data_IF_417394945378
#
_entry.id   IF_417394945378
#
_cell.length_a   1.000
_cell.length_b   1.000
_cell.length_c   1.000
_cell.angle_alpha   90.00
_cell.angle_beta   90.00
_cell.angle_gamma   90.00
#
_symmetry.space_group_name_H-M   'P 1'
#
loop_
_entity.id
_entity.type
_entity.pdbx_description
1 polymer ?
#
# COMPACT_ATOMS: atom_id res chain seq x y z
N UNK A 1 9.79 -8.72 19.60
CA UNK A 1 10.26 -8.10 18.43
C UNK A 1 8.65 -8.84 17.73
N UNK A 2 7.92 -8.23 17.12
CA UNK A 2 7.64 -6.64 16.63
C UNK A 2 6.21 -6.01 16.63
N UNK A 3 5.97 -4.59 16.77
CA UNK A 3 4.94 -3.63 16.78
C UNK A 3 4.92 -3.95 15.55
N UNK A 4 3.42 -3.44 15.17
CA UNK A 4 2.86 -2.85 13.71
C UNK A 4 1.60 -1.65 14.20
N UNK A 5 2.25 -0.88 14.41
CA UNK A 5 0.86 0.39 14.60
C UNK A 5 1.20 1.19 12.92
N UNK A 6 -0.11 1.07 12.52
CA UNK A 6 -1.09 2.42 12.55
C UNK A 6 -1.45 1.70 11.47
N UNK A 7 -2.60 2.49 11.85
CA UNK A 7 -3.37 2.83 10.46
C UNK A 7 -4.58 3.94 10.73
N UNK A 8 -4.77 5.35 11.49
CA UNK A 8 -5.54 6.37 11.16
C UNK A 8 -7.12 6.45 11.36
N UNK A 9 -7.67 5.90 12.28
CA UNK A 9 -8.70 6.02 12.82
C UNK A 9 -8.96 5.74 14.55
N UNK A 10 -8.35 6.14 14.97
CA UNK A 10 -8.59 5.83 17.14
C UNK A 10 -9.58 7.25 17.51
N UNK A 11 -10.89 7.00 17.06
CA UNK A 11 -11.44 7.59 17.94
C UNK A 11 -12.20 6.65 18.18
N UNK A 12 -11.68 6.46 19.64
CA UNK A 12 -12.55 6.16 20.72
C UNK A 12 -13.39 6.71 21.06
N UNK A 13 -14.84 6.11 20.48
CA UNK A 13 -16.37 7.05 20.91
C UNK A 13 -16.59 6.36 22.60
N UNK A 14 -15.76 6.26 24.16
CA UNK A 14 -16.36 6.18 24.92
C UNK A 14 -17.55 6.93 25.27
N UNK A 15 -18.87 6.38 24.69
CA UNK A 15 -19.92 6.81 24.59
C UNK A 15 -20.18 6.48 26.38
N UNK A 16 -20.50 7.02 27.46
CA UNK A 16 -20.61 6.73 28.63
C UNK A 16 -22.10 5.51 28.24
N UNK A 17 -22.37 4.56 28.67
CA UNK A 17 -23.65 3.96 28.24
C UNK A 17 -24.35 4.07 29.68
N UNK A 18 -24.73 5.10 29.39
CA UNK A 18 -25.87 5.94 30.62
C UNK A 18 -27.11 4.48 30.96
N UNK A 19 -26.74 4.13 32.30
CA UNK A 19 -28.03 2.97 32.40
C UNK A 19 -29.15 3.37 32.75
N UNK A 20 -29.47 2.69 31.57
CA UNK A 20 -31.39 3.37 30.57
C UNK A 20 -32.39 2.36 31.78
N UNK A 21 -32.26 2.29 33.16
CA UNK A 21 -32.84 2.19 34.45
C UNK A 21 -32.72 3.14 35.23
N UNK A 22 -33.28 4.16 35.45
CA UNK A 22 -33.47 4.40 36.98
C UNK A 22 -34.70 5.16 37.86
N UNK A 23 -35.13 4.18 38.38
CA UNK A 23 -36.46 4.74 38.92
C UNK A 23 -36.56 5.66 39.38
N UNK A 24 -37.32 6.63 39.21
CA UNK A 24 -37.65 8.33 39.61
C UNK A 24 -37.98 8.21 41.02
N UNK A 25 -37.51 9.23 41.65
CA UNK A 25 -37.37 9.19 43.50
C UNK A 25 -38.63 9.05 43.84
N UNK A 26 -38.36 8.37 45.15
CA UNK A 26 -39.17 7.43 45.86
C UNK A 26 -39.15 9.03 47.02
N UNK A 27 -39.64 10.14 46.71
CA UNK A 27 -40.18 11.55 47.48
C UNK A 27 -41.05 11.24 48.47
N UNK A 28 -41.05 10.88 49.98
CA UNK A 28 -41.92 10.50 51.21
C UNK A 28 -41.84 11.44 51.70
N UNK A 29 -43.04 12.37 51.34
CA UNK A 29 -43.32 13.46 52.37
C UNK A 29 -44.92 13.04 52.98
N UNK A 30 -44.72 12.87 54.00
CA UNK A 30 -46.08 12.45 54.68
C UNK A 30 -47.00 13.79 55.26
N UNK A 31 -47.75 13.13 54.61
CA UNK A 31 -49.42 14.14 55.31
C UNK A 31 -50.55 13.20 55.54
N UNK A 32 -50.26 13.16 56.86
CA UNK A 32 -51.66 11.95 56.98
C UNK A 32 -52.43 12.74 57.39
N UNK A 33 -53.34 13.39 56.37
CA UNK A 33 -55.12 13.41 56.27
C UNK A 33 -55.80 12.29 56.26
N UNK A 34 -56.19 11.93 57.56
CA UNK A 34 -57.50 10.28 57.44
C UNK A 34 -58.74 11.08 56.71
N UNK A 35 -58.79 9.52 55.93
CA UNK A 35 -59.90 9.05 55.36
C UNK A 35 -60.20 7.96 55.16
N UNK A 36 -61.34 7.69 55.48
CA UNK A 36 -61.59 5.97 56.00
C UNK A 36 -61.47 4.83 55.23
N UNK A 37 -60.33 3.73 55.77
CA UNK A 37 -59.98 2.56 55.19
C UNK A 37 -61.20 1.74 55.07
N UNK A 38 -62.17 1.51 53.89
CA UNK A 38 -63.11 0.80 53.72
C UNK A 38 -62.64 0.95 51.77
N UNK A 39 -61.60 -0.10 51.87
CA UNK A 39 -61.08 -0.54 50.98
C UNK A 39 -62.30 -2.04 50.75
N UNK A 40 -63.32 -1.61 49.88
CA UNK A 40 -64.65 -3.02 49.67
C UNK A 40 -63.58 -3.96 48.94
N UNK A 41 -63.43 -5.39 49.00
CA UNK A 41 -63.13 -5.97 48.17
C UNK A 41 -63.44 -5.63 46.80
N UNK A 42 -62.61 -5.99 46.14
CA UNK A 42 -63.14 -5.58 44.28
C UNK A 42 -64.17 -6.25 44.20
N UNK A 43 -65.07 -6.04 43.42
CA UNK A 43 -66.47 -7.04 43.19
C UNK A 43 -65.70 -7.65 42.28
N UNK A 44 -66.58 -8.51 42.59
CA UNK A 44 -66.13 -10.09 41.19
C UNK A 44 -66.01 -9.54 39.89
N UNK A 45 -66.96 -8.41 39.51
CA UNK A 45 -67.46 -7.93 38.45
C UNK A 45 -65.91 -6.82 37.99
N UNK A 46 -65.13 -6.33 38.96
CA UNK A 46 -64.34 -5.32 38.64
C UNK A 46 -63.17 -5.77 38.26
N UNK A 47 -62.51 -7.28 38.78
CA UNK A 47 -62.02 -8.35 38.64
C UNK A 47 -61.68 -9.02 37.50
N UNK A 48 -63.19 -8.99 36.85
CA UNK A 48 -63.30 -10.03 35.78
C UNK A 48 -62.67 -8.56 34.39
N UNK A 49 -63.65 -7.47 34.47
CA UNK A 49 -63.33 -6.29 33.87
C UNK A 49 -61.60 -6.03 33.72
N UNK A 50 -61.36 -6.33 34.31
CA UNK A 50 -59.28 -5.91 34.46
C UNK A 50 -58.79 -7.29 34.26
N UNK A 51 -59.25 -8.85 33.83
CA UNK A 51 -58.71 -9.75 33.28
C UNK A 51 -59.10 -9.41 31.99
N UNK A 52 -60.36 -8.91 30.96
CA UNK A 52 -60.77 -8.59 29.95
C UNK A 52 -59.90 -7.35 29.48
N UNK A 53 -59.39 -6.70 30.41
CA UNK A 53 -58.85 -5.63 29.53
C UNK A 53 -57.12 -6.02 29.75
N UNK A 54 -56.88 -6.73 30.12
CA UNK A 54 -55.65 -7.52 30.13
C UNK A 54 -55.12 -8.38 29.10
N UNK A 55 -56.08 -9.28 28.89
CA UNK A 55 -56.39 -10.25 27.73
C UNK A 55 -56.16 -9.13 26.39
N UNK A 56 -57.21 -8.25 26.04
CA UNK A 56 -57.00 -6.95 24.61
C UNK A 56 -56.18 -6.96 25.12
N UNK A 57 -55.09 -6.58 25.98
CA UNK A 57 -53.89 -5.61 25.81
C UNK A 57 -52.92 -6.45 25.45
N UNK A 58 -52.63 -8.07 26.29
CA UNK A 58 -52.03 -8.96 25.96
C UNK A 58 -51.93 -9.17 24.03
N UNK A 59 -53.49 -9.75 23.87
CA UNK A 59 -54.06 -9.66 22.02
C UNK A 59 -53.05 -8.76 21.13
N UNK A 60 -53.34 -7.40 21.72
CA UNK A 60 -52.71 -6.07 20.96
C UNK A 60 -50.92 -6.18 20.90
N UNK A 61 -50.43 -6.73 22.33
CA UNK A 61 -48.77 -6.90 22.27
C UNK A 61 -48.77 -8.31 21.19
N UNK A 62 -49.18 -8.89 21.34
CA UNK A 62 -49.20 -10.47 20.35
C UNK A 62 -49.15 -10.09 19.08
N UNK A 63 -49.98 -9.51 18.75
CA UNK A 63 -50.14 -8.78 17.30
C UNK A 63 -48.97 -7.66 16.62
N UNK A 64 -48.44 -6.94 17.76
CA UNK A 64 -47.32 -5.70 17.21
C UNK A 64 -46.08 -6.91 17.21
N UNK A 65 -45.89 -8.30 18.09
CA UNK A 65 -44.55 -8.41 18.53
C UNK A 65 -44.35 -9.73 16.79
N UNK A 66 -46.09 -9.64 16.26
CA UNK A 66 -45.98 -10.93 15.04
C UNK A 66 -45.61 -9.55 13.87
N UNK A 67 -46.29 -8.82 13.87
CA UNK A 67 -45.03 -7.83 12.89
C UNK A 67 -43.99 -7.32 12.85
N UNK A 68 -43.39 -7.20 14.04
CA UNK A 68 -42.12 -6.79 14.35
C UNK A 68 -41.59 -8.02 13.97
N UNK A 69 -41.71 -9.41 14.46
CA UNK A 69 -40.63 -10.88 13.70
C UNK A 69 -40.98 -10.57 12.47
N UNK A 70 -42.10 -10.33 11.40
CA UNK A 70 -41.84 -10.44 10.24
C UNK A 70 -41.09 -9.33 9.04
N UNK A 71 -40.87 -8.20 9.98
CA UNK A 71 -40.11 -6.87 9.19
C UNK A 71 -38.76 -7.68 9.66
N UNK A 72 -38.62 -8.23 10.70
CA UNK A 72 -37.06 -8.35 11.40
C UNK A 72 -36.38 -9.73 10.38
N UNK A 73 -37.44 -10.43 9.97
CA UNK A 73 -37.38 -11.83 8.49
C UNK A 73 -37.01 -11.29 7.68
N UNK A 74 -38.01 -10.38 7.30
CA UNK A 74 -37.43 -9.92 6.13
C UNK A 74 -36.41 -8.89 5.83
N UNK A 75 -35.99 -8.12 6.94
CA UNK A 75 -34.61 -7.43 6.75
C UNK A 75 -33.54 -8.22 6.86
N UNK A 76 -33.59 -9.51 7.66
CA UNK A 76 -32.68 -10.89 7.75
C UNK A 76 -32.58 -11.55 6.41
N UNK A 77 -33.31 -11.01 5.90
CA UNK A 77 -33.20 -11.80 4.15
C UNK A 77 -32.35 -10.74 3.02
N UNK A 78 -32.71 -9.30 3.41
CA UNK A 78 -32.11 -8.56 3.09
C UNK A 78 -30.65 -8.93 3.19
N UNK A 79 -30.01 -8.54 4.36
CA UNK A 79 -28.96 -8.34 4.58
C UNK A 79 -28.24 -10.40 4.17
N UNK A 80 -28.77 -11.20 4.52
CA UNK A 80 -28.51 -12.67 3.76
C UNK A 80 -28.03 -12.38 2.28
N UNK A 81 -28.95 -11.79 1.78
CA UNK A 81 -28.54 -11.30 0.12
C UNK A 81 -26.98 -10.68 -0.12
N UNK A 82 -27.39 -9.74 0.93
CA UNK A 82 -25.80 -8.39 0.77
C UNK A 82 -24.67 -9.47 1.06
N UNK A 83 -24.86 -10.20 1.95
CA UNK A 83 -24.03 -11.26 2.39
C UNK A 83 -23.13 -12.13 0.93
N UNK A 84 -24.46 -12.22 0.44
CA UNK A 84 -23.63 -13.25 -0.64
C UNK A 84 -23.41 -12.89 -1.89
N UNK A 85 -23.92 -11.85 -1.88
CA UNK A 85 -23.54 -10.67 -2.93
C UNK A 85 -21.94 -10.31 -2.89
N UNK A 86 -21.82 -9.67 -1.66
CA UNK A 86 -20.36 -9.96 -1.14
C UNK A 86 -19.32 -10.63 -1.26
N UNK A 87 -19.61 -11.95 -0.40
CA UNK A 87 -19.12 -13.17 -0.85
C UNK A 87 -18.22 -13.28 -2.03
N UNK A 88 -19.28 -12.95 -2.92
CA UNK A 88 -18.91 -13.32 -4.73
C UNK A 88 -17.70 -12.51 -5.20
N UNK A 89 -18.20 -10.78 -4.84
CA UNK A 89 -17.45 -10.02 -5.25
C UNK A 89 -15.99 -9.93 -4.52
N UNK A 90 -15.80 -10.74 -3.46
CA UNK A 90 -14.45 -10.99 -2.71
C UNK A 90 -14.06 -12.26 -3.31
N UNK A 91 -14.70 -13.19 -3.49
CA UNK A 91 -13.92 -14.13 -4.43
C UNK A 91 -13.51 -13.69 -6.08
N UNK A 92 -14.23 -12.99 -6.47
CA UNK A 92 -13.79 -12.57 -7.73
C UNK A 92 -12.64 -11.80 -7.82
N UNK A 93 -11.96 -10.64 -6.87
CA UNK A 93 -11.35 -9.83 -5.95
C UNK A 93 -9.65 -10.60 -5.99
N UNK A 94 -10.23 -11.45 -4.84
CA UNK A 94 -9.39 -12.66 -4.59
C UNK A 94 -8.54 -13.64 -6.07
N UNK A 95 -9.42 -13.84 -6.61
CA UNK A 95 -8.59 -14.41 -8.49
C UNK A 95 -8.04 -13.36 -8.88
N UNK A 96 -8.73 -11.86 -9.29
CA UNK A 96 -7.88 -11.31 -9.82
C UNK A 96 -6.62 -10.79 -8.84
N UNK A 97 -6.70 -10.69 -7.66
CA UNK A 97 -5.18 -10.17 -7.03
C UNK A 97 -4.08 -11.23 -7.08
N UNK A 98 -4.66 -12.43 -7.36
CA UNK A 98 -4.16 -13.79 -7.44
C UNK A 98 -3.24 -13.54 -9.11
N UNK A 99 -4.43 -13.75 -9.94
CA UNK A 99 -3.57 -13.03 -11.29
C UNK A 99 -2.49 -12.11 -11.40
N UNK A 100 -2.83 -10.59 -10.82
CA UNK A 100 -2.11 -9.69 -10.44
C UNK A 100 -0.64 -10.07 -10.13
N UNK A 101 -0.98 -10.71 -9.06
CA UNK A 101 0.43 -10.83 -8.14
C UNK A 101 1.39 -12.22 -9.07
N UNK A 102 0.59 -12.78 -9.92
CA UNK A 102 1.53 -13.70 -10.92
C UNK A 102 2.11 -12.98 -12.12
N UNK A 103 1.25 -11.68 -12.82
CA UNK A 103 1.76 -11.26 -13.71
C UNK A 103 2.90 -10.24 -13.06
N UNK A 104 3.08 -9.71 -11.67
CA UNK A 104 4.11 -8.69 -11.39
C UNK A 104 5.57 -9.68 -11.14
N UNK A 105 5.09 -11.08 -10.91
CA UNK A 105 6.31 -11.74 -10.53
C UNK A 105 7.11 -12.15 -11.80
N UNK A 106 6.28 -12.59 -12.55
CA UNK A 106 6.91 -12.60 -14.14
C UNK A 106 7.15 -11.36 -14.47
N UNK A 107 6.65 -10.05 -14.38
CA UNK A 107 7.35 -8.59 -15.05
C UNK A 107 8.84 -8.57 -14.65
N UNK A 108 8.60 -8.57 -13.12
CA UNK A 108 9.89 -8.44 -12.28
C UNK A 108 10.89 -9.07 -12.73
N UNK A 109 10.66 -10.85 -12.87
CA UNK A 109 11.57 -11.65 -13.44
C UNK A 109 12.31 -11.34 -14.90
N UNK A 110 11.61 -10.86 -15.83
CA UNK A 110 12.09 -10.29 -16.97
C UNK A 110 12.64 -9.27 -16.35
N UNK A 111 11.92 -8.07 -15.85
CA UNK A 111 12.91 -6.64 -16.03
C UNK A 111 14.72 -7.14 -15.17
N UNK A 112 14.44 -8.39 -14.24
CA UNK A 112 16.15 -8.59 -13.95
C UNK A 112 16.90 -9.65 -14.90
N UNK A 113 16.47 -10.20 -15.90
CA UNK A 113 17.06 -10.98 -16.68
C UNK A 113 16.98 -9.73 -17.95
N UNK A 114 16.54 -8.25 -18.14
CA UNK A 114 16.72 -7.37 -19.39
C UNK A 114 17.98 -6.85 -18.59
N UNK A 115 17.83 -6.47 -17.00
CA UNK A 115 19.25 -5.53 -16.62
C UNK A 115 20.61 -6.29 -16.54
N UNK A 116 20.42 -7.63 -16.13
CA UNK A 116 21.32 -8.37 -16.75
C UNK A 116 22.28 -8.74 -17.75
N UNK A 117 20.96 -8.45 -19.01
CA UNK A 117 21.55 -8.77 -19.91
C UNK A 117 22.44 -7.14 -20.89
N UNK A 118 21.59 -6.44 -20.01
CA UNK A 118 22.31 -5.14 -20.38
C UNK A 118 23.41 -4.49 -19.65
N UNK A 119 23.70 -5.44 -18.85
CA UNK A 119 25.08 -5.54 -18.18
C UNK A 119 26.23 -5.79 -18.97
N UNK A 120 25.62 -6.89 -19.39
CA UNK A 120 26.54 -7.83 -20.12
C UNK A 120 26.95 -7.04 -21.55
N UNK A 121 26.04 -6.38 -22.02
CA UNK A 121 26.10 -5.53 -23.31
C UNK A 121 26.99 -4.68 -23.13
N UNK A 122 27.12 -3.95 -22.43
CA UNK A 122 27.43 -2.40 -21.78
C UNK A 122 29.19 -2.94 -21.61
N UNK A 123 29.22 -3.95 -20.82
CA UNK A 123 30.61 -4.79 -20.80
C UNK A 123 31.19 -5.09 -21.56
N UNK A 124 30.43 -5.68 -23.07
CA UNK A 124 31.60 -6.52 -24.21
C UNK A 124 31.64 -4.85 -24.74
N UNK A 125 30.03 -4.35 -24.77
CA UNK A 125 30.57 -3.04 -25.53
C UNK A 125 31.50 -2.14 -25.16
N UNK A 126 31.77 -1.96 -24.20
CA UNK A 126 32.95 -1.15 -23.71
C UNK A 126 34.06 -1.69 -23.00
N UNK A 127 34.58 -3.38 -23.24
CA UNK A 127 35.74 -4.32 -22.83
C UNK A 127 36.80 -3.68 -23.97
N UNK A 128 36.47 -2.92 -24.90
CA UNK A 128 37.20 -2.50 -26.34
C UNK A 128 37.80 -1.01 -25.93
N UNK A 129 36.99 -0.23 -24.90
CA UNK A 129 37.41 1.24 -24.77
C UNK A 129 38.24 1.36 -23.39
N UNK A 130 39.34 1.83 -23.70
CA UNK A 130 40.53 2.17 -22.89
C UNK A 130 40.14 3.99 -22.13
N UNK A 131 40.55 4.16 -21.11
CA UNK A 131 40.37 5.42 -20.62
C UNK A 131 41.67 6.19 -20.40
N UNK A 132 41.72 6.71 -21.13
CA UNK A 132 43.71 7.44 -20.81
C UNK A 132 43.48 8.99 -19.98
N UNK A 133 44.15 9.08 -18.50
CA UNK A 133 44.13 10.51 -17.74
C UNK A 133 45.22 10.91 -17.48
N UNK A 134 45.47 11.91 -17.73
CA UNK A 134 46.65 13.17 -17.42
C UNK A 134 47.20 13.64 -18.11
N UNK A 135 46.38 13.35 -19.82
CA UNK A 135 47.13 13.94 -20.64
C UNK A 135 46.65 15.79 -20.57
N UNK A 136 47.25 16.67 -21.22
CA UNK A 136 47.13 18.36 -20.91
C UNK A 136 46.58 18.63 -21.94
N UNK A 137 45.20 19.14 -21.81
CA UNK A 137 44.27 19.40 -22.87
C UNK A 137 45.02 20.34 -23.65
N UNK A 138 44.91 19.94 -25.70
CA UNK A 138 45.42 20.15 -26.48
C UNK A 138 46.71 20.01 -26.78
N UNK A 139 47.49 18.59 -26.18
CA UNK A 139 48.32 18.39 -26.49
C UNK A 139 48.25 17.08 -27.63
N UNK A 140 46.98 16.81 -27.76
CA UNK A 140 46.92 15.81 -28.83
C UNK A 140 46.81 16.80 -30.41
N UNK A 141 47.13 17.86 -31.21
CA UNK A 141 47.16 18.40 -31.76
C UNK A 141 46.16 18.53 -33.31
N UNK A 142 46.40 18.20 -34.08
CA UNK A 142 45.01 18.34 -35.38
C UNK A 142 44.28 17.01 -34.79
N UNK A 143 44.62 15.81 -34.77
CA UNK A 143 43.90 14.55 -34.76
C UNK A 143 44.26 13.85 -33.36
N UNK A 144 43.42 13.39 -32.58
CA UNK A 144 43.41 12.83 -31.23
C UNK A 144 43.86 11.40 -31.51
N UNK A 145 43.94 10.74 -32.88
CA UNK A 145 44.09 9.13 -33.24
C UNK A 145 45.25 9.21 -33.45
N UNK A 146 46.05 9.55 -33.94
CA UNK A 146 47.86 9.63 -34.28
C UNK A 146 48.02 9.90 -33.44
N UNK A 147 47.70 11.23 -32.04
CA UNK A 147 48.64 11.42 -30.70
C UNK A 147 48.90 10.11 -30.25
N UNK A 148 47.43 9.36 -29.87
CA UNK A 148 47.22 8.10 -29.17
C UNK A 148 48.37 6.74 -29.62
N UNK A 149 48.22 7.04 -31.05
CA UNK A 149 48.51 6.10 -31.44
C UNK A 149 50.10 5.81 -31.89
N UNK A 150 50.88 7.10 -31.48
CA UNK A 150 52.29 7.46 -31.76
C UNK A 150 52.70 7.20 -29.84
N UNK A 151 51.82 7.71 -29.03
CA UNK A 151 52.20 7.49 -27.58
C UNK A 151 52.28 6.08 -27.32
N UNK A 152 50.99 5.37 -27.66
CA UNK A 152 50.84 4.07 -27.23
C UNK A 152 51.98 2.86 -27.69
N UNK A 153 52.69 3.08 -28.78
CA UNK A 153 53.96 3.00 -29.72
C UNK A 153 55.58 2.92 -28.99
N UNK A 154 55.30 4.40 -28.52
CA UNK A 154 56.17 4.46 -27.58
C UNK A 154 56.37 3.93 -26.34
N UNK A 155 55.25 4.13 -26.20
CA UNK A 155 55.02 3.31 -24.48
C UNK A 155 55.01 1.77 -24.23
N UNK A 156 54.19 0.74 -25.74
CA UNK A 156 54.79 -0.48 -25.49
C UNK A 156 56.14 -0.81 -26.04
N UNK A 157 56.42 -0.13 -26.62
CA UNK A 157 57.95 -0.22 -27.44
C UNK A 157 58.78 -0.85 -26.77
N UNK A 158 58.78 -0.90 -25.35
CA UNK A 158 60.36 -1.62 -24.05
C UNK A 158 59.31 -3.22 -24.39
N UNK A 159 58.26 -3.52 -24.21
CA UNK A 159 57.63 -4.22 -23.85
C UNK A 159 57.52 -5.31 -25.15
N UNK A 160 58.27 -4.61 -26.23
CA UNK A 160 57.44 -5.84 -27.56
C UNK A 160 56.17 -6.15 -28.12
N UNK A 161 55.26 -5.13 -27.16
CA UNK A 161 53.58 -4.90 -28.05
C UNK A 161 53.35 -3.88 -29.28
N UNK A 162 54.24 -3.08 -29.67
CA UNK A 162 54.28 -2.31 -30.99
C UNK A 162 53.67 -2.81 -31.85
N UNK A 163 53.22 -3.87 -32.48
CA UNK A 163 52.47 -4.63 -33.16
C UNK A 163 50.92 -4.65 -33.03
N UNK A 164 50.29 -4.65 -31.72
CA UNK A 164 49.34 -5.70 -30.85
C UNK A 164 47.93 -4.65 -31.46
N UNK A 165 48.28 -3.32 -31.09
CA UNK A 165 47.18 -2.00 -30.91
C UNK A 165 46.95 -0.94 -31.89
N UNK A 166 45.52 -1.78 -32.68
CA UNK A 166 45.35 -0.63 -33.43
C UNK A 166 44.13 0.11 -32.76
N UNK A 167 44.31 1.38 -33.22
CA UNK A 167 43.44 2.29 -32.82
C UNK A 167 42.28 2.58 -34.08
N UNK A 168 41.00 2.40 -33.53
CA UNK A 168 39.69 2.44 -34.43
C UNK A 168 39.34 3.90 -34.36
N UNK A 169 39.09 4.47 -32.74
CA UNK A 169 38.75 5.32 -32.39
C UNK A 169 39.34 6.24 -31.21
N UNK A 170 39.98 7.45 -31.19
CA UNK A 170 39.79 8.00 -30.02
C UNK A 170 39.43 9.67 -29.85
N UNK A 171 38.74 10.28 -28.88
CA UNK A 171 38.31 11.56 -28.72
C UNK A 171 37.98 11.99 -27.23
N UNK A 172 38.28 12.86 -26.63
CA UNK A 172 38.62 13.55 -25.85
C UNK A 172 37.12 13.59 -25.42
N UNK A 173 36.83 13.53 -23.93
CA UNK A 173 35.97 13.05 -23.63
C UNK A 173 34.38 14.79 -23.22
N UNK A 174 33.97 14.31 -23.57
CA UNK A 174 32.74 15.48 -24.06
C UNK A 174 31.80 16.03 -22.70
N UNK A 175 32.94 16.26 -21.72
CA UNK A 175 32.63 16.98 -20.60
C UNK A 175 32.70 18.29 -20.34
N UNK A 176 32.20 19.38 -19.50
CA UNK A 176 32.28 21.14 -19.42
C UNK A 176 34.16 20.50 -19.19
N UNK A 177 34.51 21.61 -19.90
CA UNK A 177 36.41 22.04 -19.76
C UNK A 177 36.47 22.72 -18.48
N UNK A 178 36.77 21.85 -17.29
CA UNK A 178 37.24 21.79 -16.03
C UNK A 178 37.87 23.60 -15.78
N UNK A 179 37.57 23.89 -14.38
CA UNK A 179 38.54 25.37 -14.03
C UNK A 179 39.78 25.11 -14.44
N UNK A 180 40.82 26.30 -14.95
CA UNK A 180 42.05 26.04 -14.71
C UNK A 180 42.57 25.43 -13.86
N UNK A 181 43.53 24.54 -13.96
CA UNK A 181 44.20 24.22 -12.76
C UNK A 181 43.44 23.31 -12.07
N UNK A 182 42.22 22.10 -12.40
CA UNK A 182 41.81 21.08 -12.46
C UNK A 182 42.08 19.97 -13.27
N UNK A 183 42.17 18.31 -12.69
CA UNK A 183 42.48 17.59 -13.92
C UNK A 183 41.60 17.58 -15.34
N UNK A 184 42.79 17.37 -16.08
CA UNK A 184 42.42 17.19 -17.78
C UNK A 184 41.42 16.20 -18.25
N UNK A 185 40.82 16.64 -18.90
CA UNK A 185 40.05 15.32 -19.39
C UNK A 185 40.31 14.13 -19.66
N UNK A 186 39.29 13.26 -19.76
CA UNK A 186 40.33 11.64 -19.97
C UNK A 186 39.89 11.89 -21.77
N UNK A 187 40.90 11.08 -22.21
CA UNK A 187 40.75 10.29 -23.69
C UNK A 187 40.09 9.40 -23.64
N UNK A 188 39.02 8.66 -24.32
CA UNK A 188 38.42 7.50 -24.59
C UNK A 188 39.11 7.19 -26.10
N UNK A 189 39.43 5.72 -26.13
CA UNK A 189 40.30 5.34 -27.01
C UNK A 189 39.49 3.85 -27.31
N UNK A 190 38.85 3.44 -28.34
CA UNK A 190 38.56 2.17 -29.04
C UNK A 190 39.64 1.75 -29.56
N UNK A 191 39.69 0.46 -29.09
CA UNK A 191 40.89 -0.34 -29.29
C UNK A 191 39.94 -1.56 -30.90
N UNK A 192 40.49 -1.60 -31.99
CA UNK A 192 40.15 -1.95 -32.84
C UNK A 192 40.38 -3.81 -32.34
N UNK A 193 41.85 -4.32 -31.80
CA UNK A 193 42.41 -5.34 -31.59
C UNK A 193 42.25 -5.48 -29.76
N UNK A 194 41.70 -6.90 -29.48
CA UNK A 194 41.80 -6.60 -27.87
C UNK A 194 42.38 -8.25 -27.24
#
# INVERSE_FOLDING_TARGET
MATLVDWKNNRNYTTPVAPLWRPAGLEVSGEAAGAPLSAGEPSRAEVLAAIEDSRVALEGKIETVAVEVNLLKADLRKVLDKVKVAGGSIAEIQSEVGTLQSQVAQATSTVGQLEARLEDAEARSCWNNVRLLGFQERAEGLTVESFVESWIKDVLQPVGLSGVSVVERAYQALVAQRRPGALPRAIIVRLLNY
#
